data_IF_543748568929
#
_entry.id   IF_543748568929
#
_cell.length_a   1.000
_cell.length_b   1.000
_cell.length_c   1.000
_cell.angle_alpha   90.00
_cell.angle_beta   90.00
_cell.angle_gamma   90.00
#
_symmetry.space_group_name_H-M   'P 1'
#
loop_
_entity.id
_entity.type
_entity.pdbx_description
1 polymer ?
#
# COMPACT_ATOMS: atom_id res chain seq x y z
N UNK A 1 42.54 -49.75 -17.78
CA UNK A 1 41.36 -48.65 -18.31
C UNK A 1 40.70 -48.41 -17.21
N UNK A 2 41.13 -47.01 -16.68
CA UNK A 2 40.44 -46.04 -15.20
C UNK A 2 39.27 -45.76 -15.71
N UNK A 3 37.96 -46.16 -15.39
CA UNK A 3 36.84 -45.15 -15.96
C UNK A 3 36.40 -43.46 -15.58
N UNK A 4 35.91 -42.90 -15.66
CA UNK A 4 36.51 -41.54 -15.77
C UNK A 4 35.03 -41.39 -14.45
N UNK A 5 35.27 -40.66 -13.45
CA UNK A 5 34.47 -39.94 -12.32
C UNK A 5 33.75 -39.27 -12.83
N UNK A 6 32.23 -39.47 -12.75
CA UNK A 6 31.06 -38.18 -13.46
C UNK A 6 31.15 -37.57 -12.31
N UNK A 7 31.08 -36.11 -12.25
CA UNK A 7 31.28 -35.38 -11.13
C UNK A 7 29.76 -35.23 -11.28
N UNK A 8 28.80 -35.11 -9.92
CA UNK A 8 27.92 -34.52 -9.64
C UNK A 8 27.27 -33.10 -9.73
N UNK A 9 26.11 -32.51 -9.80
CA UNK A 9 26.12 -31.08 -10.72
C UNK A 9 26.16 -30.77 -9.11
N UNK A 10 26.83 -28.68 -9.64
CA UNK A 10 26.37 -28.36 -8.30
C UNK A 10 24.93 -28.41 -7.95
N UNK A 11 24.43 -27.76 -6.63
CA UNK A 11 23.37 -27.69 -6.43
C UNK A 11 22.84 -26.49 -6.99
N UNK A 12 21.52 -26.40 -7.37
CA UNK A 12 21.13 -25.82 -8.06
C UNK A 12 20.39 -24.80 -7.13
N UNK A 13 21.14 -23.52 -7.32
CA UNK A 13 21.00 -22.42 -6.22
C UNK A 13 18.89 -22.35 -6.37
N UNK A 14 18.73 -22.07 -4.90
CA UNK A 14 17.29 -21.74 -4.89
C UNK A 14 17.14 -20.79 -5.83
N UNK A 15 16.31 -21.35 -7.39
CA UNK A 15 15.56 -20.06 -8.11
C UNK A 15 14.86 -18.89 -7.36
N UNK A 16 15.44 -17.75 -7.12
CA UNK A 16 14.83 -16.67 -6.70
C UNK A 16 13.30 -16.29 -7.12
N UNK A 17 11.96 -16.24 -7.16
CA UNK A 17 11.24 -15.68 -7.73
C UNK A 17 11.18 -14.40 -8.70
N UNK A 18 10.30 -14.16 -9.25
CA UNK A 18 10.27 -13.28 -10.34
C UNK A 18 8.73 -12.56 -9.52
N UNK A 19 8.09 -11.00 -10.49
CA UNK A 19 6.92 -10.48 -10.32
C UNK A 19 6.35 -10.91 -11.83
N UNK A 20 6.66 -11.77 -12.41
CA UNK A 20 6.04 -12.13 -13.48
C UNK A 20 4.47 -12.77 -13.53
N UNK A 21 4.12 -13.12 -12.08
CA UNK A 21 2.77 -13.66 -12.07
C UNK A 21 1.99 -12.45 -11.00
N UNK A 22 3.09 -11.79 -10.60
CA UNK A 22 2.30 -10.78 -9.64
C UNK A 22 0.96 -9.70 -10.75
N UNK A 23 0.15 -9.73 -10.16
CA UNK A 23 -1.19 -8.37 -10.32
C UNK A 23 -1.07 -7.28 -10.18
N UNK A 24 -0.76 -6.44 -8.63
CA UNK A 24 -0.43 -5.45 -8.90
C UNK A 24 0.06 -4.75 -9.63
N UNK A 25 -0.48 -3.66 -9.90
CA UNK A 25 -0.02 -2.42 -11.12
C UNK A 25 -0.45 -0.96 -10.42
N UNK A 26 0.89 -0.38 -10.75
CA UNK A 26 0.21 1.06 -10.54
C UNK A 26 0.42 2.51 -11.93
N UNK A 27 -0.39 2.59 -11.58
CA UNK A 27 -0.43 4.06 -12.66
C UNK A 27 0.40 5.40 -12.17
N UNK A 28 0.28 6.02 -11.12
CA UNK A 28 0.78 7.26 -10.51
C UNK A 28 -0.41 8.21 -10.55
N UNK A 29 -2.09 7.36 -10.72
CA UNK A 29 -3.00 8.16 -10.85
C UNK A 29 -3.29 8.50 -9.30
N UNK A 30 -3.55 9.81 -9.47
CA UNK A 30 -4.11 10.13 -7.53
C UNK A 30 -5.21 9.42 -7.15
N UNK A 31 -5.90 8.99 -7.88
CA UNK A 31 -7.01 7.74 -6.69
C UNK A 31 -6.30 6.04 -7.00
N UNK A 32 -5.31 6.25 -7.52
CA UNK A 32 -4.59 4.84 -6.86
C UNK A 32 -4.03 4.97 -5.29
N UNK A 33 -4.42 3.79 -4.60
CA UNK A 33 -3.32 3.76 -3.11
C UNK A 33 -1.99 3.37 -3.99
N UNK A 34 -0.92 4.27 -3.68
CA UNK A 34 0.33 3.71 -3.47
C UNK A 34 0.65 2.63 -2.49
N UNK A 35 0.01 3.31 -1.34
CA UNK A 35 0.71 2.25 -0.13
C UNK A 35 -0.19 0.74 -0.25
N UNK A 36 -1.03 0.96 -0.74
CA UNK A 36 -1.96 -0.51 -1.20
C UNK A 36 -0.94 -1.23 -2.06
N UNK A 37 -0.46 -0.95 -3.30
CA UNK A 37 0.39 -1.29 -4.29
C UNK A 37 1.59 -1.48 -3.60
N UNK A 38 2.26 -0.93 -2.73
CA UNK A 38 3.45 -1.17 -2.07
C UNK A 38 3.11 -2.08 -1.20
N UNK A 39 2.30 -2.35 -0.07
CA UNK A 39 1.89 -3.53 0.72
C UNK A 39 1.30 -4.71 -0.17
N UNK A 40 1.12 -4.51 -1.77
CA UNK A 40 0.79 -6.09 -2.08
C UNK A 40 1.75 -6.42 -2.80
N UNK A 41 2.88 -5.64 -3.23
CA UNK A 41 3.97 -5.97 -3.89
C UNK A 41 5.40 -6.63 -2.58
N UNK A 42 5.03 -5.72 -1.47
CA UNK A 42 6.21 -6.83 -0.52
C UNK A 42 5.33 -7.78 0.24
N UNK A 43 4.32 -8.00 0.12
CA UNK A 43 3.78 -9.58 -0.06
C UNK A 43 3.92 -10.51 -0.66
N UNK A 44 3.82 -9.97 -1.82
CA UNK A 44 4.34 -10.69 -2.74
C UNK A 44 5.74 -11.21 -3.03
N UNK A 45 6.57 -10.32 -2.85
CA UNK A 45 7.80 -10.11 -2.89
C UNK A 45 8.68 -11.60 -1.76
N UNK A 46 7.63 -11.34 -0.57
CA UNK A 46 7.83 -12.70 0.75
C UNK A 46 7.20 -13.49 0.25
N UNK A 47 6.15 -14.03 -0.27
CA UNK A 47 5.67 -15.35 -0.65
C UNK A 47 6.33 -15.96 -1.73
N UNK A 48 6.79 -15.53 -2.58
CA UNK A 48 7.40 -15.86 -4.38
C UNK A 48 8.86 -15.67 -3.63
N UNK A 49 9.05 -15.39 -2.76
CA UNK A 49 10.51 -15.26 -2.27
C UNK A 49 11.67 -14.36 -3.27
N UNK A 50 11.26 -13.72 -3.58
CA UNK A 50 12.11 -12.47 -4.54
C UNK A 50 12.93 -11.66 -3.87
N UNK A 51 14.33 -12.31 -4.64
CA UNK A 51 15.55 -11.53 -4.03
C UNK A 51 15.41 -9.88 -3.91
N UNK A 52 15.63 -8.74 -3.09
CA UNK A 52 15.88 -6.97 -3.23
C UNK A 52 16.29 -6.72 -4.78
N UNK A 53 17.30 -7.39 -5.43
CA UNK A 53 17.99 -6.95 -6.43
C UNK A 53 16.93 -7.64 -7.95
N UNK A 54 16.39 -8.75 -7.73
CA UNK A 54 14.95 -9.24 -8.66
C UNK A 54 14.21 -8.47 -8.62
N UNK A 55 13.49 -7.87 -7.38
CA UNK A 55 12.46 -7.38 -6.83
C UNK A 55 12.74 -5.46 -8.20
N UNK A 56 13.98 -5.27 -7.20
CA UNK A 56 14.29 -3.92 -8.38
C UNK A 56 14.49 -3.79 -10.00
N UNK A 57 14.97 -4.70 -10.00
CA UNK A 57 14.68 -5.21 -11.68
C UNK A 57 13.32 -5.20 -12.59
N UNK A 58 12.60 -6.53 -11.30
CA UNK A 58 10.66 -6.66 -11.86
C UNK A 58 10.17 -5.19 -11.04
N UNK A 59 10.58 -3.78 -10.95
CA UNK A 59 9.31 -2.95 -10.28
C UNK A 59 9.09 -2.37 -11.78
N UNK A 60 9.68 -2.10 -12.85
CA UNK A 60 9.91 -1.75 -14.17
C UNK A 60 8.41 -2.51 -14.53
N UNK A 61 8.04 -4.05 -14.30
CA UNK A 61 6.93 -4.94 -15.21
C UNK A 61 5.27 -4.23 -14.06
N UNK A 62 5.66 -3.68 -13.41
CA UNK A 62 4.31 -3.18 -12.26
C UNK A 62 3.98 -1.69 -12.48
N UNK A 63 4.91 -1.12 -12.96
CA UNK A 63 5.04 0.27 -12.66
C UNK A 63 4.24 0.48 -14.27
N UNK A 64 3.07 1.20 -14.40
CA UNK A 64 2.61 1.86 -15.93
C UNK A 64 2.32 3.47 -15.76
N UNK A 65 2.05 3.90 -17.05
CA UNK A 65 1.66 5.12 -17.57
C UNK A 65 2.54 6.23 -16.46
N UNK A 66 2.38 7.09 -16.28
CA UNK A 66 3.33 7.88 -15.30
C UNK A 66 4.11 7.80 -14.33
N UNK A 67 3.82 6.17 -13.23
CA UNK A 67 4.88 5.96 -12.67
C UNK A 67 5.79 5.21 -13.59
N UNK A 68 5.63 4.74 -15.02
CA UNK A 68 6.53 4.01 -15.62
C UNK A 68 7.38 5.29 -16.20
N UNK A 69 7.01 5.95 -16.36
CA UNK A 69 7.48 6.84 -17.59
C UNK A 69 8.65 7.94 -16.30
N UNK A 70 7.75 8.26 -14.55
CA UNK A 70 8.94 8.54 -13.28
C UNK A 70 10.42 7.79 -13.36
N UNK A 71 10.00 6.14 -13.62
CA UNK A 71 10.76 4.94 -13.34
C UNK A 71 12.14 5.10 -14.19
N UNK A 72 11.09 4.95 -15.80
CA UNK A 72 12.76 5.19 -16.40
C UNK A 72 13.61 6.23 -16.59
N UNK A 73 13.34 7.65 -15.93
CA UNK A 73 14.07 8.64 -15.54
C UNK A 73 15.13 8.40 -14.16
N UNK A 74 14.86 7.57 -13.02
CA UNK A 74 15.47 7.30 -11.86
C UNK A 74 15.83 5.91 -11.91
N UNK A 75 15.93 4.68 -12.92
CA UNK A 75 15.86 3.23 -12.27
C UNK A 75 17.42 3.62 -12.42
N UNK A 76 18.57 4.42 -13.00
CA UNK A 76 19.97 3.87 -12.99
C UNK A 76 20.37 4.59 -11.73
N UNK A 77 20.15 5.56 -11.12
CA UNK A 77 20.35 6.10 -10.27
C UNK A 77 20.39 4.96 -8.45
N UNK A 78 19.60 4.10 -8.55
CA UNK A 78 18.81 3.52 -7.82
C UNK A 78 19.29 1.95 -7.37
N UNK A 79 20.00 1.82 -6.34
CA UNK A 79 20.62 0.68 -6.26
C UNK A 79 20.31 -0.29 -5.07
N UNK A 80 19.13 0.04 -4.44
CA UNK A 80 18.71 -0.74 -3.21
C UNK A 80 16.72 -0.27 -3.19
N UNK A 81 16.82 -1.73 -3.24
CA UNK A 81 15.04 -1.79 -3.23
C UNK A 81 14.22 -0.57 -1.81
N UNK A 82 14.96 -0.53 -1.03
CA UNK A 82 14.17 0.08 0.03
C UNK A 82 14.52 1.59 -0.06
N UNK A 83 15.42 2.31 -0.89
CA UNK A 83 15.31 3.45 -1.27
C UNK A 83 14.72 3.51 -2.85
N UNK A 84 14.28 2.68 -3.74
CA UNK A 84 13.40 2.71 -4.09
C UNK A 84 11.88 3.22 -4.08
N UNK A 85 11.32 2.31 -3.01
CA UNK A 85 10.36 2.16 -2.08
C UNK A 85 9.92 4.02 -1.46
N UNK A 86 11.24 4.20 -0.94
CA UNK A 86 11.13 5.64 -0.64
C UNK A 86 10.82 6.61 -1.62
N UNK A 87 11.62 6.69 -2.55
CA UNK A 87 11.66 7.58 -3.67
C UNK A 87 10.10 7.67 -4.85
N UNK A 88 10.02 6.40 -4.47
CA UNK A 88 8.15 6.24 -5.03
C UNK A 88 7.24 6.92 -4.15
N UNK A 89 7.31 6.39 -2.64
CA UNK A 89 6.83 7.33 -2.21
C UNK A 89 7.03 8.70 -1.63
N UNK A 90 8.54 9.34 -2.24
CA UNK A 90 8.61 10.61 -2.58
C UNK A 90 7.82 11.23 -3.57
N UNK A 91 7.66 10.56 -5.03
CA UNK A 91 7.06 11.10 -6.09
C UNK A 91 5.82 11.29 -6.29
N UNK A 92 5.28 9.78 -5.73
CA UNK A 92 3.96 9.48 -5.70
C UNK A 92 3.02 9.40 -4.64
N UNK A 93 3.81 9.73 -3.21
CA UNK A 93 2.79 9.53 -1.86
C UNK A 93 2.49 10.61 -1.65
N UNK A 94 0.82 10.35 -1.52
CA UNK A 94 0.05 11.55 -1.38
C UNK A 94 0.64 11.93 0.00
N UNK A 95 1.67 13.11 0.37
CA UNK A 95 1.92 13.98 1.01
C UNK A 95 0.71 14.89 1.35
N UNK A 96 -0.42 14.40 1.30
CA UNK A 96 -1.67 15.60 1.90
C UNK A 96 -1.39 15.77 3.34
N UNK A 97 -1.34 17.31 2.93
CA UNK A 97 -0.66 18.09 4.64
C UNK A 97 -2.20 17.85 5.07
N UNK A 98 -1.85 17.24 6.82
CA UNK A 98 -2.68 16.35 7.55
C UNK A 98 -4.28 17.74 7.24
N UNK A 99 -4.43 18.44 6.91
CA UNK A 99 -5.48 19.25 6.75
C UNK A 99 -6.21 18.98 5.89
N UNK A 100 -6.12 18.44 4.53
CA UNK A 100 -6.66 17.88 3.52
C UNK A 100 -7.49 16.61 3.86
N UNK A 101 -6.29 15.53 4.70
CA UNK A 101 -6.83 14.21 5.06
C UNK A 101 -8.93 14.79 6.78
N UNK A 102 -8.49 15.81 6.83
CA UNK A 102 -9.62 16.06 7.57
C UNK A 102 -10.27 16.90 6.96
N UNK A 103 -10.23 17.53 6.37
CA UNK A 103 -10.96 17.96 5.16
C UNK A 103 -11.99 17.04 4.14
N UNK A 104 -11.28 15.89 3.88
CA UNK A 104 -12.07 14.86 3.21
C UNK A 104 -12.89 14.27 4.41
N UNK A 105 -12.59 13.75 5.49
CA UNK A 105 -13.19 13.47 6.32
C UNK A 105 -14.47 13.83 6.79
N UNK A 106 -14.83 14.74 6.55
CA UNK A 106 -15.27 15.58 7.23
C UNK A 106 -16.28 15.89 5.92
N UNK A 107 -15.79 15.88 4.63
CA UNK A 107 -16.54 16.44 3.56
C UNK A 107 -17.42 14.98 2.87
N UNK A 108 -16.90 13.86 3.43
CA UNK A 108 -17.52 12.64 2.89
C UNK A 108 -18.46 11.76 4.28
N UNK A 109 -19.53 12.44 4.77
CA UNK A 109 -20.07 11.74 5.38
C UNK A 109 -21.03 10.31 5.51
N UNK A 110 -20.83 9.47 6.40
CA UNK A 110 -21.54 7.89 5.84
C UNK A 110 -22.74 8.37 4.98
N UNK A 111 -22.64 7.84 4.03
CA UNK A 111 -24.38 7.61 2.65
C UNK A 111 -25.44 6.95 3.67
N UNK A 112 -26.20 6.64 3.58
CA UNK A 112 -27.81 5.82 3.94
C UNK A 112 -27.45 4.50 3.64
N UNK A 113 -27.50 4.43 2.27
CA UNK A 113 -27.16 2.97 1.64
C UNK A 113 -25.43 2.04 1.75
N UNK A 114 -24.85 2.96 2.82
CA UNK A 114 -23.44 2.55 3.20
C UNK A 114 -23.61 1.78 4.15
N UNK A 115 -22.98 0.15 4.42
CA UNK A 115 -22.74 -0.43 5.72
C UNK A 115 -21.82 -0.12 6.59
N UNK A 116 -22.00 0.57 7.63
CA UNK A 116 -20.83 0.74 9.01
C UNK A 116 -19.44 0.24 8.85
N UNK A 117 -19.61 -0.84 8.78
CA UNK A 117 -18.13 -1.25 8.70
C UNK A 117 -17.21 -0.78 7.19
N UNK A 118 -17.83 -0.97 5.90
CA UNK A 118 -17.15 -0.32 4.97
C UNK A 118 -17.13 1.09 5.05
N UNK A 119 -17.52 1.75 5.39
CA UNK A 119 -17.26 3.36 6.06
C UNK A 119 -16.05 2.98 7.04
N UNK A 120 -16.04 2.44 8.37
CA UNK A 120 -14.95 2.43 9.10
C UNK A 120 -13.93 2.25 8.52
N UNK A 121 -13.79 1.09 7.57
CA UNK A 121 -12.90 0.40 7.32
C UNK A 121 -12.42 1.58 5.91
N UNK A 122 -12.97 2.50 5.06
CA UNK A 122 -12.46 3.38 4.43
C UNK A 122 -11.67 4.67 5.32
N UNK A 123 -12.71 4.75 6.31
CA UNK A 123 -12.56 5.74 7.33
C UNK A 123 -10.70 5.66 7.90
N UNK A 124 -10.46 4.36 8.48
CA UNK A 124 -9.38 4.52 9.13
C UNK A 124 -8.16 3.82 7.80
N UNK A 125 -8.42 3.97 6.97
CA UNK A 125 -7.25 3.75 5.63
C UNK A 125 -7.48 5.34 5.25
N UNK A 126 -8.04 6.06 5.47
CA UNK A 126 -7.42 7.44 5.06
C UNK A 126 -6.72 7.89 5.97
N UNK A 127 -6.99 7.37 7.84
CA UNK A 127 -6.43 8.16 8.66
C UNK A 127 -4.97 7.89 9.13
N UNK A 128 -5.09 6.23 8.48
CA UNK A 128 -3.84 5.72 8.52
C UNK A 128 -2.64 6.69 7.37
N UNK A 129 -3.10 7.18 6.86
CA UNK A 129 -2.35 8.28 6.08
C UNK A 129 -1.88 9.79 7.24
N UNK A 130 -1.95 10.15 7.96
CA UNK A 130 -1.54 11.08 8.90
C UNK A 130 -0.15 10.27 9.63
N UNK A 131 0.51 11.50 10.31
CA UNK A 131 1.79 10.97 10.80
C UNK A 131 1.27 9.93 12.09
N UNK A 132 2.45 9.00 11.88
CA UNK A 132 2.00 8.02 13.50
C UNK A 132 2.05 9.17 14.45
N UNK A 133 1.58 8.36 15.72
CA UNK A 133 1.43 9.57 17.02
C UNK A 133 0.76 10.73 16.90
N UNK A 134 0.14 11.93 15.91
CA UNK A 134 -0.34 12.69 15.58
C UNK A 134 -1.77 12.88 16.22
N UNK A 135 -2.55 11.74 16.00
CA UNK A 135 -3.88 11.61 16.97
C UNK A 135 -4.31 10.13 17.49
N UNK A 136 -4.47 10.54 19.29
CA UNK A 136 -4.79 9.25 19.68
C UNK A 136 -6.02 8.69 19.43
N UNK A 137 -6.18 7.47 19.36
CA UNK A 137 -7.33 6.42 19.20
C UNK A 137 -8.72 7.50 20.18
N UNK A 138 -8.56 8.23 21.02
CA UNK A 138 -9.96 8.94 21.27
C UNK A 138 -10.15 9.79 20.32
N UNK A 139 -9.41 10.97 19.65
CA UNK A 139 -9.62 11.83 19.23
C UNK A 139 -10.39 11.38 17.81
N UNK A 140 -9.60 10.47 17.55
CA UNK A 140 -9.94 9.07 15.89
C UNK A 140 -11.20 9.57 16.08
N UNK A 141 -11.75 8.36 17.16
CA UNK A 141 -12.66 8.39 17.42
C UNK A 141 -13.68 8.91 16.94
N UNK A 142 -13.76 10.68 18.14
CA UNK A 142 -14.48 10.83 18.01
C UNK A 142 -14.70 11.65 16.81
N UNK A 143 -13.93 12.12 15.85
CA UNK A 143 -13.47 12.70 14.54
C UNK A 143 -15.09 11.17 14.01
N UNK A 144 -14.68 10.25 13.85
CA UNK A 144 -15.39 9.38 13.01
C UNK A 144 -17.12 9.33 13.72
N UNK A 145 -17.00 9.29 14.68
CA UNK A 145 -18.76 9.69 15.42
C UNK A 145 -19.16 10.60 14.75
N UNK A 146 -18.87 12.00 14.73
CA UNK A 146 -19.48 13.14 13.71
C UNK A 146 -19.63 12.45 12.09
N UNK A 147 -18.88 11.92 11.82
CA UNK A 147 -19.26 11.64 10.20
C UNK A 147 -20.30 10.33 10.19
N UNK A 148 -20.82 10.03 10.98
CA UNK A 148 -21.48 8.83 11.24
C UNK A 148 -22.94 9.14 11.30
N UNK A 149 -23.71 9.52 10.18
CA UNK A 149 -25.15 9.58 9.58
C UNK A 149 -26.09 8.91 10.34
N UNK A 150 -25.88 7.68 10.91
CA UNK A 150 -26.44 7.11 11.88
C UNK A 150 -26.70 7.43 13.70
N UNK A 151 -27.37 8.65 13.29
CA UNK A 151 -28.28 9.08 14.63
C UNK A 151 -28.89 8.25 15.01
N UNK A 152 -29.54 7.04 13.88
CA UNK A 152 -30.54 6.42 14.75
C UNK A 152 -29.63 5.66 15.92
N UNK A 153 -28.88 5.33 16.04
CA UNK A 153 -28.10 4.39 17.29
C UNK A 153 -27.62 5.58 18.71
N UNK A 154 -28.25 6.92 18.26
CA UNK A 154 -27.97 7.60 19.65
C UNK A 154 -29.49 7.31 19.83
N UNK A 155 -30.27 7.32 19.68
CA UNK A 155 -31.89 7.25 19.95
C UNK A 155 -31.87 6.21 20.71
N UNK A 156 -31.17 4.73 20.60
CA UNK A 156 -31.23 3.71 21.08
C UNK A 156 -30.52 3.38 22.51
N UNK A 157 -29.06 4.48 22.64
CA UNK A 157 -28.39 3.96 23.52
C UNK A 157 -28.50 5.18 24.76
N UNK A 158 -29.12 7.05 24.12
CA UNK A 158 -29.64 8.00 24.85
C UNK A 158 -31.53 7.65 25.70
N UNK A 159 -31.88 7.16 25.39
CA UNK A 159 -33.21 6.68 26.17
C UNK A 159 -33.28 5.65 27.01
N UNK A 160 -33.50 6.43 28.72
CA UNK A 160 -33.69 5.68 29.81
C UNK A 160 -34.96 5.13 29.45
N UNK A 161 -35.17 3.78 29.85
CA UNK A 161 -36.69 2.83 29.89
C UNK A 161 -37.42 3.46 31.06
#
# INVERSE_FOLDING_TARGET
MTKPRRSSPPPAQPAHGNFASCKARYSGAPDESLDGFIDAVEAYKECANVSKTNALRGLSMLLTHEAATWWQGVKTTMNKWDHALTSLRGAFGDSRPPHRIYKELFANPQKASEKTELFISKTRALLSRLPKDDLTTKVQMDMVYETLMNIKILIFITLPQ
#
